data_IF_135668449243
#
_entry.id   IF_135668449243
#
_cell.length_a   1.000
_cell.length_b   1.000
_cell.length_c   1.000
_cell.angle_alpha   90.00
_cell.angle_beta   90.00
_cell.angle_gamma   90.00
#
_symmetry.space_group_name_H-M   'P 1'
#
loop_
_entity.id
_entity.type
_entity.pdbx_description
1 polymer ?
#
# COMPACT_ATOMS: atom_id res chain seq x y z
N UNK A 1 2.71 -31.18 -38.30
CA UNK A 1 1.68 -30.21 -38.15
C UNK A 1 0.11 -31.40 -37.51
N UNK A 2 0.52 -30.67 -35.99
CA UNK A 2 -0.81 -31.23 -35.53
C UNK A 2 -1.20 -29.34 -34.60
N UNK A 3 -2.17 -29.34 -34.47
CA UNK A 3 -3.44 -28.88 -33.78
C UNK A 3 -3.13 -27.62 -32.56
N UNK A 4 -3.55 -26.61 -32.55
CA UNK A 4 -3.83 -25.72 -31.34
C UNK A 4 -4.68 -26.44 -30.60
N UNK A 5 -4.59 -26.16 -28.86
CA UNK A 5 -5.21 -26.59 -28.08
C UNK A 5 -5.74 -24.83 -27.25
N UNK A 6 -7.04 -24.71 -27.78
CA UNK A 6 -7.71 -23.53 -27.01
C UNK A 6 -8.39 -24.21 -25.81
N UNK A 7 -7.51 -23.10 -24.76
CA UNK A 7 -7.86 -23.37 -23.64
C UNK A 7 -9.24 -22.48 -23.36
N UNK A 8 -9.85 -22.11 -23.26
CA UNK A 8 -10.85 -20.94 -22.35
C UNK A 8 -11.60 -21.79 -21.26
N UNK A 9 -11.03 -21.27 -20.12
CA UNK A 9 -11.64 -21.61 -18.55
C UNK A 9 -12.46 -21.14 -18.32
N UNK A 10 -14.16 -20.73 -18.15
CA UNK A 10 -14.52 -19.61 -17.22
C UNK A 10 -14.72 -20.26 -16.23
N UNK A 11 -14.05 -19.68 -15.38
CA UNK A 11 -14.15 -20.31 -13.97
C UNK A 11 -15.70 -19.46 -13.06
N UNK A 12 -16.81 -19.90 -13.28
CA UNK A 12 -17.67 -19.33 -12.10
C UNK A 12 -17.46 -19.26 -10.92
N UNK A 13 -17.33 -18.44 -10.37
CA UNK A 13 -17.17 -17.77 -8.63
C UNK A 13 -18.46 -17.92 -7.81
N UNK A 14 -18.78 -18.91 -7.38
CA UNK A 14 -19.81 -19.17 -6.26
C UNK A 14 -19.70 -18.86 -5.06
N UNK A 15 -20.18 -17.87 -4.82
CA UNK A 15 -20.28 -17.21 -3.86
C UNK A 15 -21.25 -17.59 -2.33
N UNK A 16 -20.40 -18.85 -2.04
CA UNK A 16 -21.00 -19.05 -0.47
C UNK A 16 -20.53 -18.34 1.28
N UNK A 17 -21.53 -17.68 1.16
CA UNK A 17 -21.57 -16.59 2.63
C UNK A 17 -21.28 -17.52 3.59
N UNK A 18 -20.08 -17.56 4.70
CA UNK A 18 -20.39 -18.15 5.57
C UNK A 18 -20.71 -16.63 6.51
N UNK A 19 -21.58 -16.85 7.44
CA UNK A 19 -21.58 -16.12 8.66
C UNK A 19 -21.17 -16.64 9.58
N UNK A 20 -20.16 -15.84 10.23
CA UNK A 20 -19.44 -16.03 11.37
C UNK A 20 -20.13 -15.42 12.84
N UNK A 21 -20.65 -15.90 13.43
CA UNK A 21 -21.97 -15.90 14.78
C UNK A 21 -20.70 -15.38 15.92
N UNK A 22 -20.94 -14.15 16.64
CA UNK A 22 -19.95 -13.80 17.15
C UNK A 22 -20.58 -14.09 18.95
N UNK A 23 -19.99 -15.03 19.59
CA UNK A 23 -20.22 -15.71 20.80
C UNK A 23 -19.16 -14.46 21.48
N UNK A 24 -19.67 -13.63 22.43
CA UNK A 24 -19.58 -12.54 24.33
C UNK A 24 -19.12 -13.83 24.61
N UNK A 25 -17.75 -14.46 25.17
CA UNK A 25 -17.77 -14.30 26.76
C UNK A 25 -16.49 -13.99 27.77
N UNK A 26 -16.66 -13.44 29.00
CA UNK A 26 -15.84 -13.78 30.07
C UNK A 26 -14.68 -12.29 29.70
N UNK A 27 -14.84 -11.47 30.40
CA UNK A 27 -13.89 -10.74 31.52
C UNK A 27 -13.81 -11.30 32.86
N UNK A 28 -12.44 -11.59 33.22
CA UNK A 28 -12.04 -12.29 34.35
C UNK A 28 -11.51 -10.87 34.73
N UNK A 29 -12.17 -9.96 35.67
CA UNK A 29 -11.54 -9.20 36.85
C UNK A 29 -10.61 -9.99 37.68
N UNK A 30 -9.12 -9.72 37.74
CA UNK A 30 -8.00 -10.22 38.93
C UNK A 30 -8.28 -9.14 39.51
N UNK A 31 -9.24 -9.00 41.08
CA UNK A 31 -8.73 -7.89 42.03
C UNK A 31 -7.72 -8.53 42.87
N UNK A 32 -6.99 -7.67 42.70
CA UNK A 32 -5.44 -7.89 43.58
C UNK A 32 -5.75 -7.11 45.34
N UNK A 33 -6.69 -8.22 46.12
CA UNK A 33 -6.61 -7.46 47.40
C UNK A 33 -5.20 -8.42 48.13
N UNK A 34 -4.05 -7.36 48.31
CA UNK A 34 -2.93 -7.68 49.33
C UNK A 34 -4.07 -6.82 50.98
N UNK A 35 -4.03 -6.99 51.75
CA UNK A 35 -3.92 -6.56 53.21
C UNK A 35 -3.36 -7.49 54.11
N UNK A 36 -1.98 -7.50 54.45
CA UNK A 36 -1.55 -7.85 55.41
C UNK A 36 -2.29 -8.09 57.11
N UNK A 37 -2.14 -9.16 57.48
CA UNK A 37 -2.97 -9.54 59.11
C UNK A 37 -2.52 -7.89 60.20
N UNK A 38 -3.51 -7.85 60.72
CA UNK A 38 -2.86 -7.58 62.68
C UNK A 38 -4.19 -7.93 63.13
N UNK A 39 -4.14 -8.91 64.18
CA UNK A 39 -4.19 -9.28 65.67
C UNK A 39 -5.65 -8.88 66.30
N UNK A 40 -6.01 -9.91 66.94
CA UNK A 40 -7.51 -10.13 67.60
C UNK A 40 -7.14 -9.55 69.43
N UNK A 41 -8.19 -8.71 69.43
CA UNK A 41 -8.54 -8.64 70.79
C UNK A 41 -9.94 -8.45 71.39
N UNK A 42 -10.35 -8.82 72.55
CA UNK A 42 -11.83 -9.16 72.49
C UNK A 42 -12.71 -8.54 73.10
N UNK A 43 -14.06 -8.57 72.54
CA UNK A 43 -15.51 -8.31 73.49
C UNK A 43 -15.33 -7.14 74.27
N UNK A 44 -16.27 -5.81 73.68
CA UNK A 44 -17.38 -5.62 74.55
C UNK A 44 -18.38 -5.04 73.96
N UNK A 45 -19.69 -6.27 74.46
CA UNK A 45 -20.93 -5.50 73.57
C UNK A 45 -21.17 -4.19 74.25
N UNK A 46 -21.82 -3.12 73.20
CA UNK A 46 -22.64 -1.95 73.34
C UNK A 46 -23.32 -2.52 72.42
N UNK A 47 -24.71 -1.95 73.47
CA UNK A 47 -26.17 -1.84 72.86
C UNK A 47 -26.16 -1.77 71.09
N UNK A 48 -26.88 -2.48 70.53
CA UNK A 48 -27.76 -1.84 69.63
C UNK A 48 -28.58 -1.09 69.62
N UNK A 49 -27.59 0.55 69.20
CA UNK A 49 -28.77 1.82 69.10
C UNK A 49 -28.59 1.72 67.81
N UNK A 50 -29.92 1.41 67.62
CA UNK A 50 -30.62 1.42 65.92
C UNK A 50 -30.50 3.04 65.69
N UNK A 51 -29.67 3.16 65.05
CA UNK A 51 -29.40 4.42 64.06
C UNK A 51 -29.71 4.46 63.10
N UNK A 52 -30.80 4.84 62.59
CA UNK A 52 -31.44 4.59 61.52
C UNK A 52 -30.25 5.30 60.45
N UNK A 53 -29.81 4.22 59.89
CA UNK A 53 -28.82 4.28 58.42
C UNK A 53 -29.59 4.91 57.26
N UNK A 54 -29.55 6.70 57.84
CA UNK A 54 -29.76 7.62 56.79
C UNK A 54 -29.07 6.65 55.23
N UNK A 55 -30.08 6.45 54.37
CA UNK A 55 -29.28 6.33 52.99
C UNK A 55 -28.70 7.39 52.50
N UNK A 56 -27.33 6.90 52.23
CA UNK A 56 -26.50 7.71 51.85
C UNK A 56 -26.40 7.54 50.42
N UNK A 57 -27.54 8.50 50.15
CA UNK A 57 -27.28 8.56 48.38
C UNK A 57 -26.06 9.17 48.02
N UNK A 58 -24.76 7.72 47.31
CA UNK A 58 -23.63 8.43 46.88
C UNK A 58 -24.13 9.38 45.73
N UNK A 59 -23.85 10.79 46.36
CA UNK A 59 -23.95 12.13 45.46
C UNK A 59 -22.70 11.64 43.83
N UNK A 60 -23.32 11.71 42.58
CA UNK A 60 -23.02 11.55 41.76
C UNK A 60 -22.32 12.87 41.72
N UNK A 61 -20.96 13.49 41.85
CA UNK A 61 -20.84 14.78 40.85
C UNK A 61 -20.32 14.67 40.03
N UNK A 62 -21.02 15.00 39.08
CA UNK A 62 -20.38 15.36 37.75
C UNK A 62 -19.78 16.06 37.54
N UNK A 63 -18.82 16.45 36.96
CA UNK A 63 -17.71 17.30 36.18
C UNK A 63 -17.47 17.36 34.65
N UNK A 64 -18.33 18.72 34.25
CA UNK A 64 -17.90 18.82 33.04
C UNK A 64 -16.35 18.54 32.34
N UNK A 65 -16.21 17.94 31.16
CA UNK A 65 -14.79 17.49 31.36
C UNK A 65 -13.55 18.60 30.27
N UNK A 66 -14.59 19.74 29.95
CA UNK A 66 -13.49 21.15 29.59
C UNK A 66 -13.93 21.94 30.40
N UNK A 67 -12.47 22.98 30.97
CA UNK A 67 -12.57 24.15 31.57
C UNK A 67 -13.30 25.62 30.80
N UNK A 68 -13.22 26.57 31.23
CA UNK A 68 -13.67 27.41 30.68
C UNK A 68 -12.77 28.42 29.82
N UNK A 69 -11.40 27.98 30.09
CA UNK A 69 -9.95 28.08 29.54
C UNK A 69 -10.14 27.08 28.52
N UNK A 70 -10.49 25.87 27.94
CA UNK A 70 -10.05 25.02 26.87
C UNK A 70 -10.23 25.87 24.95
N UNK A 71 -10.68 26.97 25.11
CA UNK A 71 -10.57 27.80 24.23
C UNK A 71 -10.34 29.20 24.12
N UNK A 72 -9.09 30.08 24.06
CA UNK A 72 -9.32 31.46 24.48
C UNK A 72 -10.75 32.07 23.65
N UNK A 73 -10.80 33.14 25.01
CA UNK A 73 -11.92 33.83 25.17
C UNK A 73 -11.32 34.81 23.23
N UNK A 74 -12.44 34.59 22.77
CA UNK A 74 -12.17 35.85 21.28
C UNK A 74 -11.66 34.75 20.12
N UNK A 75 -11.20 33.80 20.08
CA UNK A 75 -10.86 32.78 19.65
C UNK A 75 -11.54 32.18 18.12
N UNK A 76 -11.35 32.18 16.84
CA UNK A 76 -11.90 32.14 15.71
C UNK A 76 -11.50 30.56 15.62
N UNK A 77 -12.97 29.33 15.48
CA UNK A 77 -12.62 28.37 15.55
C UNK A 77 -12.15 28.25 14.02
N UNK A 78 -11.84 27.15 13.22
CA UNK A 78 -12.09 26.50 12.22
C UNK A 78 -13.42 26.11 11.62
N UNK A 79 -13.78 25.80 11.06
CA UNK A 79 -15.09 25.24 10.28
C UNK A 79 -14.78 23.84 10.19
N UNK A 80 -15.71 22.95 10.42
CA UNK A 80 -15.29 21.70 10.69
C UNK A 80 -16.55 20.87 9.55
N UNK A 81 -16.94 21.76 8.99
CA UNK A 81 -17.92 21.05 8.04
C UNK A 81 -17.76 22.53 6.58
N UNK A 82 -17.96 21.91 5.52
CA UNK A 82 -17.91 22.47 3.85
C UNK A 82 -18.71 23.72 4.55
N UNK A 83 -20.67 23.18 4.48
CA UNK A 83 -21.72 23.83 4.57
C UNK A 83 -22.57 23.36 5.75
N UNK A 84 -23.55 24.32 6.22
CA UNK A 84 -24.55 23.70 7.14
C UNK A 84 -25.47 23.41 6.85
N UNK A 85 -26.00 23.33 4.97
CA UNK A 85 -27.44 22.50 4.32
C UNK A 85 -26.70 20.88 3.94
N UNK A 86 -27.12 20.18 4.93
CA UNK A 86 -27.16 18.68 4.26
C UNK A 86 -27.01 18.62 2.96
N UNK A 87 -27.85 18.95 2.03
CA UNK A 87 -27.83 18.91 0.50
C UNK A 87 -26.26 19.33 0.28
N UNK A 88 -26.03 20.31 0.26
CA UNK A 88 -24.73 20.65 -0.52
C UNK A 88 -23.44 19.69 0.61
N UNK A 89 -23.12 19.18 2.06
CA UNK A 89 -22.42 18.37 2.75
C UNK A 89 -22.63 17.44 1.64
N UNK A 90 -23.87 16.55 1.32
CA UNK A 90 -24.43 15.11 0.54
C UNK A 90 -23.09 15.55 -0.91
N UNK A 91 -23.42 16.38 -1.54
CA UNK A 91 -23.03 16.66 -2.97
C UNK A 91 -21.19 16.46 -2.96
N UNK A 92 -20.99 17.36 -2.04
CA UNK A 92 -19.53 17.94 -1.86
C UNK A 92 -19.09 15.97 -1.18
N UNK A 93 -19.31 15.24 -0.20
CA UNK A 93 -18.93 13.93 -0.10
C UNK A 93 -19.18 12.99 -1.08
N UNK A 94 -20.45 13.06 -2.12
CA UNK A 94 -20.51 12.27 -3.21
C UNK A 94 -19.09 13.08 -4.42
N UNK A 95 -18.70 13.92 -4.41
CA UNK A 95 -17.68 14.74 -5.45
C UNK A 95 -16.75 13.41 -4.76
N UNK A 96 -16.02 13.42 -3.42
CA UNK A 96 -15.16 13.32 -3.26
C UNK A 96 -14.92 11.60 -2.70
N UNK A 97 -16.00 10.97 -2.50
CA UNK A 97 -16.42 9.51 -2.69
C UNK A 97 -15.83 8.82 -4.08
N UNK A 98 -16.30 9.66 -5.28
CA UNK A 98 -16.06 9.41 -6.78
C UNK A 98 -14.79 10.18 -6.95
N UNK A 99 -13.86 10.72 -6.46
CA UNK A 99 -12.61 11.06 -7.13
C UNK A 99 -11.83 10.10 -7.37
N UNK A 100 -10.74 10.29 -8.24
CA UNK A 100 -10.11 9.31 -8.56
C UNK A 100 -9.21 9.22 -7.09
N UNK A 101 -8.59 8.31 -6.69
CA UNK A 101 -7.38 7.78 -5.43
C UNK A 101 -6.36 8.71 -6.13
N UNK A 102 -6.06 9.96 -5.34
CA UNK A 102 -4.82 10.86 -5.93
C UNK A 102 -3.58 10.33 -4.75
N UNK A 103 -2.25 10.05 -5.67
CA UNK A 103 -1.15 9.50 -4.81
C UNK A 103 -0.94 8.11 -4.75
N UNK A 104 -1.90 7.25 -5.23
CA UNK A 104 -2.01 6.04 -5.49
C UNK A 104 -1.34 5.87 -6.15
N UNK A 105 0.09 4.73 -6.25
CA UNK A 105 1.13 4.00 -6.77
C UNK A 105 1.32 2.77 -7.24
N UNK A 106 1.53 1.66 -8.03
CA UNK A 106 1.54 0.50 -8.25
C UNK A 106 3.26 0.38 -7.97
N UNK A 107 3.49 -0.51 -6.94
CA UNK A 107 4.67 -0.84 -6.95
C UNK A 107 4.93 -2.17 -7.72
N UNK A 108 6.09 -1.81 -8.63
CA UNK A 108 6.76 -2.72 -9.23
C UNK A 108 7.19 -4.10 -9.03
N UNK A 109 7.71 -3.83 -7.81
CA UNK A 109 8.46 -4.58 -6.74
C UNK A 109 8.78 -4.61 -6.14
N UNK A 110 9.19 -4.85 -4.34
CA UNK A 110 9.17 -4.34 -3.05
C UNK A 110 10.33 -5.18 -2.84
N UNK A 111 11.37 -4.72 -2.91
CA UNK A 111 12.98 -5.07 -2.31
C UNK A 111 12.85 -5.16 -0.84
N UNK A 112 13.81 -6.14 -0.55
CA UNK A 112 14.19 -6.38 1.20
C UNK A 112 15.49 -7.04 1.54
N UNK A 113 15.92 -6.13 2.71
CA UNK A 113 17.04 -6.26 3.35
C UNK A 113 17.35 -6.68 4.59
N UNK A 114 18.73 -7.45 4.92
CA UNK A 114 18.75 -7.99 6.85
C UNK A 114 18.60 -6.87 7.45
N UNK A 115 19.59 -5.50 6.98
CA UNK A 115 19.95 -4.49 7.76
C UNK A 115 18.68 -3.58 8.03
N UNK A 116 19.27 -2.85 9.10
CA UNK A 116 18.08 -2.03 9.43
C UNK A 116 17.63 -0.40 8.72
N UNK A 117 17.29 0.41 8.34
CA UNK A 117 16.65 1.41 7.76
C UNK A 117 17.90 2.84 7.82
N UNK A 118 18.42 2.78 9.02
CA UNK A 118 19.16 3.48 9.20
C UNK A 118 21.02 3.32 8.34
N UNK A 119 21.03 2.47 8.31
CA UNK A 119 22.15 1.90 7.46
C UNK A 119 22.01 2.42 5.74
N UNK A 120 20.95 2.03 5.22
CA UNK A 120 20.72 2.18 4.04
C UNK A 120 20.14 3.26 3.77
N UNK A 121 19.60 4.06 4.47
CA UNK A 121 19.51 5.82 3.72
C UNK A 121 20.95 6.19 2.92
N UNK A 122 21.89 5.92 2.68
CA UNK A 122 22.97 6.18 2.61
C UNK A 122 23.12 5.69 1.01
N UNK A 123 22.72 3.72 1.13
CA UNK A 123 23.01 3.33 -0.05
C UNK A 123 21.56 3.49 -1.21
N UNK A 124 21.04 4.41 -0.57
CA UNK A 124 19.38 4.33 -1.47
C UNK A 124 19.92 5.13 -2.80
N UNK A 125 20.44 6.27 -3.21
CA UNK A 125 20.49 6.61 -4.51
C UNK A 125 21.31 5.49 -4.99
N UNK A 126 22.30 4.75 -4.98
CA UNK A 126 23.27 4.02 -5.38
C UNK A 126 22.00 2.65 -6.08
N UNK A 127 21.60 2.71 -5.19
CA UNK A 127 20.30 1.23 -4.85
C UNK A 127 19.23 1.45 -6.27
N UNK A 128 18.63 3.16 -6.65
CA UNK A 128 18.13 3.78 -7.60
C UNK A 128 18.66 3.37 -8.72
N UNK A 129 19.99 3.80 -9.22
CA UNK A 129 20.93 3.61 -9.90
C UNK A 129 21.02 2.45 -10.97
N UNK A 130 21.45 1.56 -9.73
CA UNK A 130 21.55 -0.36 -10.39
C UNK A 130 20.39 -0.71 -10.59
N UNK A 131 19.22 -0.44 -9.86
CA UNK A 131 17.87 -0.80 -10.16
C UNK A 131 17.38 -0.20 -11.90
N UNK A 132 17.70 1.10 -12.06
CA UNK A 132 17.32 1.31 -13.37
C UNK A 132 18.72 0.82 -14.38
N UNK A 133 19.72 0.42 -13.81
CA UNK A 133 20.75 -0.66 -15.14
C UNK A 133 19.67 -2.07 -15.02
N UNK A 134 19.50 -2.46 -14.11
CA UNK A 134 18.77 -3.75 -14.32
C UNK A 134 17.60 -3.72 -15.45
N UNK A 135 17.01 -2.42 -15.61
CA UNK A 135 15.88 -2.75 -16.01
C UNK A 135 16.00 -1.80 -17.66
N UNK A 136 17.38 -1.58 -17.79
CA UNK A 136 17.53 -0.49 -19.07
C UNK A 136 16.96 0.78 -18.86
N UNK A 137 17.13 1.42 -17.90
CA UNK A 137 16.03 2.64 -17.91
C UNK A 137 16.85 3.40 -17.27
N UNK A 138 16.79 5.09 -17.72
CA UNK A 138 17.17 6.24 -17.11
C UNK A 138 16.76 6.14 -14.96
N UNK A 139 18.25 6.47 -14.63
CA UNK A 139 17.49 6.72 -13.09
C UNK A 139 16.64 7.38 -13.23
N UNK A 140 16.12 8.51 -13.39
CA UNK A 140 15.17 9.65 -13.18
C UNK A 140 14.13 8.66 -13.52
N UNK A 141 13.54 7.93 -14.07
CA UNK A 141 12.33 7.18 -14.59
C UNK A 141 12.17 6.52 -13.09
N UNK A 142 13.23 5.76 -12.18
CA UNK A 142 13.10 4.69 -11.31
C UNK A 142 12.32 5.63 -10.15
N UNK A 143 11.65 5.19 -8.79
CA UNK A 143 11.94 6.10 -8.03
C UNK A 143 11.48 5.20 -6.93
N UNK A 144 12.29 5.65 -5.72
CA UNK A 144 12.01 4.61 -4.80
C UNK A 144 11.58 5.23 -3.47
N UNK A 145 10.13 4.35 -2.89
CA UNK A 145 9.37 4.43 -1.84
C UNK A 145 10.02 4.80 -0.20
N UNK A 146 9.31 4.98 0.73
CA UNK A 146 10.20 5.15 1.59
C UNK A 146 10.77 3.74 2.58
N UNK A 147 11.84 4.08 3.02
CA UNK A 147 12.56 2.66 3.68
C UNK A 147 11.68 2.38 4.90
N UNK A 148 10.42 1.05 4.83
CA UNK A 148 10.09 1.00 5.37
C UNK A 148 11.03 -0.54 6.32
N UNK A 149 10.83 0.08 7.74
CA UNK A 149 11.48 -1.03 8.76
C UNK A 149 10.41 -2.18 8.75
N UNK A 150 10.45 -3.25 8.85
CA UNK A 150 9.30 -4.37 9.60
C UNK A 150 9.79 -4.37 11.29
N UNK A 151 8.28 -4.69 11.76
CA UNK A 151 8.49 -4.73 13.33
C UNK A 151 9.30 -5.80 13.80
N UNK A 152 10.35 -5.67 14.65
CA UNK A 152 11.02 -6.73 15.54
C UNK A 152 9.78 -7.70 16.58
N UNK A 153 9.11 -7.88 16.06
CA UNK A 153 8.75 -9.35 16.18
C UNK A 153 8.73 -10.68 17.38
N UNK A 154 8.41 -10.57 18.88
CA UNK A 154 8.70 -11.55 19.61
C UNK A 154 7.94 -13.03 19.13
N UNK A 155 6.80 -12.41 18.82
CA UNK A 155 6.34 -13.36 18.24
C UNK A 155 5.80 -12.95 16.50
N UNK A 156 6.12 -13.60 16.24
CA UNK A 156 5.99 -13.75 14.57
C UNK A 156 4.68 -13.67 14.02
N UNK A 157 3.67 -12.86 13.84
CA UNK A 157 2.24 -13.45 12.71
C UNK A 157 2.44 -12.90 11.44
N UNK A 158 2.13 -14.08 10.58
CA UNK A 158 2.10 -13.91 9.58
C UNK A 158 0.66 -13.25 8.46
N UNK A 159 1.26 -12.37 7.50
CA UNK A 159 0.37 -11.51 6.83
C UNK A 159 -0.10 -10.46 7.18
N UNK A 160 0.79 -9.54 7.98
CA UNK A 160 0.62 -8.27 8.11
C UNK A 160 1.85 -7.77 7.69
N UNK A 161 1.42 -5.70 7.20
CA UNK A 161 2.29 -5.64 6.22
C UNK A 161 3.42 -5.28 7.43
N UNK A 162 3.64 -4.88 8.67
CA UNK A 162 4.60 -4.93 9.63
C UNK A 162 5.40 -6.19 9.84
N UNK A 163 4.91 -6.97 9.80
CA UNK A 163 5.62 -8.60 9.40
C UNK A 163 7.18 -8.62 8.75
N UNK A 164 8.22 -8.88 9.70
CA UNK A 164 9.33 -9.09 8.80
C UNK A 164 8.82 -10.41 7.64
N UNK A 165 9.89 -10.38 6.47
CA UNK A 165 9.46 -11.10 5.66
C UNK A 165 10.38 -12.74 5.59
N UNK A 166 9.64 -13.73 5.44
CA UNK A 166 10.00 -15.10 5.36
C UNK A 166 10.65 -15.43 4.29
N UNK A 167 11.52 -16.04 3.82
CA UNK A 167 12.59 -16.86 2.63
C UNK A 167 11.38 -17.39 1.68
N UNK A 168 10.44 -17.87 2.21
CA UNK A 168 9.27 -19.05 1.41
C UNK A 168 7.82 -18.20 1.40
N UNK A 169 8.04 -16.60 1.87
CA UNK A 169 6.72 -15.69 1.59
C UNK A 169 5.61 -15.81 0.59
N UNK A 170 4.84 -15.66 0.77
CA UNK A 170 3.86 -15.96 -0.54
C UNK A 170 4.70 -14.37 -1.72
N UNK A 171 4.21 -14.67 -2.89
CA UNK A 171 4.87 -14.12 -3.59
C UNK A 171 6.79 -13.53 -3.98
N UNK A 172 7.18 -14.39 -2.96
CA UNK A 172 8.62 -14.32 -3.13
C UNK A 172 9.20 -15.18 -4.29
N UNK A 173 8.45 -16.26 -4.49
CA UNK A 173 9.05 -17.07 -5.31
C UNK A 173 8.75 -17.94 -6.36
N UNK A 174 8.39 -18.22 -7.13
CA UNK A 174 7.58 -18.84 -8.12
C UNK A 174 6.93 -20.70 -7.54
N UNK A 175 7.88 -20.95 -7.03
CA UNK A 175 8.39 -22.28 -6.31
C UNK A 175 7.85 -22.13 -5.04
N UNK A 176 8.08 -21.29 -4.47
CA UNK A 176 7.40 -20.99 -3.00
C UNK A 176 6.32 -21.65 -2.60
N UNK A 177 5.21 -21.94 -3.46
CA UNK A 177 4.10 -22.75 -2.89
C UNK A 177 4.13 -23.88 -2.84
N UNK A 178 4.97 -24.79 -3.57
CA UNK A 178 4.93 -25.98 -3.57
C UNK A 178 6.43 -26.51 -2.48
N UNK A 179 7.19 -25.88 -2.27
CA UNK A 179 8.01 -25.76 -0.96
C UNK A 179 6.97 -25.28 0.10
N UNK A 180 6.43 -24.82 0.12
CA UNK A 180 5.20 -25.04 1.51
C UNK A 180 4.47 -26.04 1.94
N UNK A 181 3.94 -26.47 0.63
CA UNK A 181 3.52 -27.87 0.92
C UNK A 181 4.33 -28.95 1.56
N UNK A 182 5.22 -29.17 0.66
CA UNK A 182 6.67 -29.77 1.39
C UNK A 182 7.46 -29.82 2.57
N UNK A 183 7.11 -29.20 3.28
CA UNK A 183 7.61 -28.22 4.65
C UNK A 183 6.53 -28.41 5.58
N UNK A 184 7.49 -29.14 7.03
CA UNK A 184 6.02 -28.62 8.24
C UNK A 184 6.40 -27.24 8.93
N UNK A 185 7.26 -26.64 8.36
CA UNK A 185 8.07 -25.30 8.94
C UNK A 185 8.36 -24.40 8.13
N UNK A 186 7.71 -23.09 7.82
CA UNK A 186 8.55 -22.20 7.62
C UNK A 186 9.86 -21.57 6.82
N UNK A 187 10.28 -21.08 6.38
CA UNK A 187 11.80 -20.74 6.16
C UNK A 187 12.14 -19.53 7.22
N UNK A 188 13.02 -19.19 7.65
CA UNK A 188 13.43 -17.89 8.52
C UNK A 188 13.29 -16.56 7.51
N UNK A 189 13.09 -15.91 8.89
CA UNK A 189 13.13 -14.11 8.22
C UNK A 189 14.11 -13.76 7.02
N UNK A 190 14.05 -13.73 6.23
CA UNK A 190 15.35 -13.09 5.53
C UNK A 190 15.41 -11.26 5.18
N UNK A 191 14.23 -10.65 5.17
CA UNK A 191 14.04 -9.19 5.37
C UNK A 191 13.49 -8.36 6.47
N UNK A 192 13.68 -7.47 6.86
CA UNK A 192 14.12 -7.14 7.73
C UNK A 192 13.28 -5.17 7.51
N UNK A 193 14.12 -5.08 6.62
CA UNK A 193 13.62 -3.07 5.66
C UNK A 193 13.14 -3.89 4.32
N UNK A 194 12.10 -2.81 3.93
CA UNK A 194 11.27 -3.17 2.43
C UNK A 194 11.55 -1.73 1.83
N UNK A 195 11.70 -1.69 0.78
CA UNK A 195 11.45 -0.20 -0.26
C UNK A 195 10.88 -0.88 -1.36
N UNK A 196 9.99 0.17 -1.51
CA UNK A 196 8.75 -0.23 -2.62
C UNK A 196 9.19 0.33 -4.18
N UNK A 197 9.86 -0.15 -5.35
CA UNK A 197 10.33 0.43 -6.35
C UNK A 197 9.02 0.67 -6.97
N UNK A 198 9.01 1.90 -7.74
CA UNK A 198 7.78 2.86 -8.95
C UNK A 198 9.02 2.49 -10.06
N UNK A 199 7.34 2.69 -11.49
CA UNK A 199 8.44 3.07 -12.79
C UNK A 199 7.18 4.09 -12.75
N UNK A 200 7.55 4.77 -13.92
CA UNK A 200 5.98 5.78 -14.05
C UNK A 200 5.50 4.79 -15.25
N UNK A 201 3.95 5.36 -15.09
CA UNK A 201 3.08 4.40 -16.29
C UNK A 201 3.12 5.37 -17.56
N UNK A 202 3.85 4.07 -18.52
CA UNK A 202 3.97 4.65 -19.89
C UNK A 202 2.99 5.79 -20.52
N UNK A 203 1.53 5.75 -19.94
CA UNK A 203 0.43 6.96 -20.22
C UNK A 203 0.82 8.72 -20.04
N UNK A 204 2.38 8.61 -19.16
CA UNK A 204 3.31 9.80 -18.99
C UNK A 204 3.84 10.23 -20.29
N UNK A 205 4.17 9.27 -21.30
CA UNK A 205 5.16 9.34 -22.98
C UNK A 205 4.23 9.46 -23.54
N UNK A 206 2.87 9.49 -23.83
CA UNK A 206 2.23 9.90 -24.99
C UNK A 206 2.00 10.84 -24.98
N UNK A 207 2.07 11.78 -24.48
CA UNK A 207 1.70 13.40 -24.44
C UNK A 207 2.56 13.91 -25.53
N UNK A 208 3.63 13.64 -26.04
CA UNK A 208 4.18 14.08 -27.24
C UNK A 208 4.73 13.23 -28.26
N UNK A 209 3.57 12.57 -29.07
CA UNK A 209 3.83 12.01 -30.48
C UNK A 209 2.83 13.14 -30.69
N UNK A 210 3.60 14.04 -31.86
CA UNK A 210 2.73 14.78 -32.88
C UNK A 210 1.43 14.40 -33.68
N UNK A 211 0.60 15.20 -32.66
CA UNK A 211 -1.15 15.46 -33.39
C UNK A 211 -0.63 16.45 -34.55
N UNK A 212 -0.51 16.30 -35.69
CA UNK A 212 0.17 16.87 -36.51
C UNK A 212 -1.33 17.06 -37.30
N UNK A 213 -2.12 18.32 -37.32
CA UNK A 213 -3.47 18.44 -37.96
C UNK A 213 -2.96 17.70 -39.43
N UNK A 214 -3.98 17.18 -39.94
CA UNK A 214 -4.33 16.00 -41.21
C UNK A 214 -6.14 17.08 -41.79
N UNK A 215 -6.55 18.15 -41.51
CA UNK A 215 -7.51 18.68 -42.17
C UNK A 215 -7.80 18.66 -43.42
N UNK A 216 -9.32 17.98 -43.40
CA UNK A 216 -9.71 17.71 -44.53
C UNK A 216 -9.91 15.79 -44.86
N UNK A 217 -11.55 15.36 -45.04
CA UNK A 217 -12.96 16.32 -45.02
C UNK A 217 -13.90 15.27 -45.24
N UNK A 218 -14.90 15.83 -45.23
CA UNK A 218 -16.29 15.21 -45.69
C UNK A 218 -16.94 13.54 -45.55
N UNK A 219 -17.78 14.23 -44.91
CA UNK A 219 -19.48 13.02 -44.88
C UNK A 219 -18.73 11.40 -44.92
N UNK A 220 -19.28 10.73 -43.55
CA UNK A 220 -20.05 9.34 -43.53
C UNK A 220 -20.69 9.33 -41.98
N UNK A 221 -21.97 9.49 -41.82
CA UNK A 221 -22.79 8.35 -41.12
C UNK A 221 -23.07 7.25 -41.57
N UNK A 222 -22.51 6.78 -40.10
CA UNK A 222 -23.52 5.33 -39.80
C UNK A 222 -23.26 4.60 -38.76
N UNK A 223 -23.92 4.80 -37.54
CA UNK A 223 -24.09 3.68 -36.77
C UNK A 223 -22.44 3.17 -36.25
N UNK A 224 -22.20 3.79 -35.14
CA UNK A 224 -21.58 2.58 -34.21
C UNK A 224 -21.93 2.62 -32.60
N UNK A 225 -23.26 2.39 -31.99
CA UNK A 225 -23.35 2.27 -30.60
C UNK A 225 -22.22 0.92 -30.20
N UNK A 226 -21.63 1.79 -29.55
CA UNK A 226 -19.86 0.68 -28.84
C UNK A 226 -18.70 1.07 -28.52
N UNK A 227 -18.72 2.25 -27.94
CA UNK A 227 -17.59 2.91 -27.80
C UNK A 227 -17.39 3.31 -26.29
N UNK A 228 -17.98 2.35 -25.59
CA UNK A 228 -17.91 2.45 -23.56
C UNK A 228 -16.76 1.53 -23.00
N UNK A 229 -15.85 1.15 -23.92
CA UNK A 229 -15.12 -0.25 -23.56
C UNK A 229 -13.47 0.07 -23.48
N UNK A 230 -12.97 1.55 -24.04
CA UNK A 230 -11.70 1.35 -23.89
C UNK A 230 -10.65 2.27 -23.30
N UNK A 231 -11.42 2.99 -22.27
CA UNK A 231 -10.92 3.62 -21.29
C UNK A 231 -10.31 2.88 -20.10
N UNK A 232 -10.99 1.69 -19.72
CA UNK A 232 -10.45 0.98 -18.71
C UNK A 232 -9.71 0.19 -18.87
N UNK A 233 -9.36 -0.09 -20.08
CA UNK A 233 -8.26 -0.99 -20.91
C UNK A 233 -6.97 -0.92 -20.88
N UNK A 234 -6.68 0.46 -20.82
CA UNK A 234 -5.34 1.42 -21.01
C UNK A 234 -4.72 1.13 -19.35
N UNK A 235 -5.10 1.64 -18.24
CA UNK A 235 -5.26 1.57 -16.68
C UNK A 235 -4.33 -0.15 -16.72
N UNK A 236 -5.10 -1.12 -17.33
CA UNK A 236 -5.03 -2.35 -16.85
C UNK A 236 -3.48 -2.48 -17.45
N UNK A 237 -3.34 -2.56 -18.68
CA UNK A 237 -2.17 -2.71 -19.29
C UNK A 237 -1.21 -2.04 -19.25
N UNK A 238 -1.10 -0.89 -18.85
CA UNK A 238 -0.13 -0.46 -18.20
C UNK A 238 0.67 -0.97 -16.18
N UNK A 239 -0.45 -1.33 -15.94
CA UNK A 239 -0.29 -2.06 -14.09
C UNK A 239 0.07 -2.77 -15.06
N UNK A 240 -0.05 -3.79 -15.68
CA UNK A 240 0.39 -5.47 -15.94
C UNK A 240 1.91 -5.30 -16.62
N UNK A 241 2.13 -4.01 -17.45
CA UNK A 241 3.62 -3.79 -17.95
C UNK A 241 4.33 -3.17 -16.98
N UNK A 242 4.03 -2.67 -15.50
CA UNK A 242 4.38 -2.63 -14.29
C UNK A 242 5.18 -3.82 -13.51
N UNK A 243 4.06 -4.61 -13.48
CA UNK A 243 4.41 -6.10 -13.09
C UNK A 243 5.26 -6.92 -13.76
N UNK A 244 5.23 -7.15 -14.78
CA UNK A 244 6.09 -7.56 -15.79
C UNK A 244 7.88 -7.40 -15.60
N UNK A 245 7.28 -6.30 -15.41
CA UNK A 245 8.95 -5.72 -14.92
C UNK A 245 9.56 -6.29 -13.33
N UNK A 246 8.49 -5.85 -12.46
CA UNK A 246 8.78 -6.67 -11.02
C UNK A 246 9.12 -8.04 -11.13
N UNK A 247 8.47 -9.07 -12.16
CA UNK A 247 8.54 -10.46 -12.10
C UNK A 247 10.09 -10.24 -12.71
N UNK A 248 10.36 -10.10 -13.63
CA UNK A 248 11.47 -9.97 -14.60
C UNK A 248 12.52 -9.92 -13.22
N UNK A 249 12.63 -8.23 -12.75
CA UNK A 249 13.93 -8.30 -11.71
C UNK A 249 13.57 -9.56 -10.46
N UNK A 250 12.56 -9.94 -9.93
CA UNK A 250 12.38 -10.79 -9.00
C UNK A 250 13.53 -12.31 -9.72
N UNK A 251 12.88 -12.81 -10.54
CA UNK A 251 13.52 -13.76 -11.74
C UNK A 251 14.87 -13.55 -11.74
N UNK A 252 16.06 -12.54 -11.98
CA UNK A 252 16.90 -12.46 -11.80
C UNK A 252 17.98 -12.22 -10.87
N UNK A 253 16.62 -11.73 -9.93
CA UNK A 253 18.29 -11.70 -8.40
C UNK A 253 17.96 -12.98 -7.62
N UNK A 254 16.80 -14.11 -7.86
CA UNK A 254 16.57 -15.30 -8.07
C UNK A 254 17.51 -16.32 -7.94
N UNK A 255 17.49 -16.30 -9.96
CA UNK A 255 18.30 -17.33 -10.35
C UNK A 255 20.26 -16.60 -9.73
N UNK A 256 20.76 -15.31 -9.68
CA UNK A 256 21.79 -15.31 -8.91
C UNK A 256 21.68 -15.18 -7.46
N UNK A 257 21.22 -15.47 -7.10
CA UNK A 257 20.92 -15.89 -5.58
C UNK A 257 21.29 -17.45 -5.76
N UNK A 258 20.64 -18.24 -6.73
CA UNK A 258 20.96 -19.31 -6.46
C UNK A 258 22.37 -19.77 -6.87
N UNK A 259 22.61 -19.42 -8.37
CA UNK A 259 23.70 -19.56 -8.68
C UNK A 259 25.15 -19.52 -7.91
N UNK A 260 25.41 -17.96 -6.95
CA UNK A 260 25.80 -17.98 -6.06
C UNK A 260 26.12 -18.84 -4.94
N UNK A 261 25.00 -19.32 -4.55
CA UNK A 261 25.00 -20.19 -3.68
C UNK A 261 25.48 -21.52 -4.09
N UNK A 262 25.19 -22.14 -4.92
CA UNK A 262 25.82 -23.36 -5.69
C UNK A 262 27.77 -23.00 -6.09
N UNK A 263 28.10 -21.74 -6.43
CA UNK A 263 29.40 -21.19 -6.41
C UNK A 263 30.12 -21.87 -5.09
N UNK A 264 29.34 -21.08 -3.89
CA UNK A 264 29.80 -21.11 -2.50
C UNK A 264 30.44 -22.84 -2.13
N UNK A 265 28.96 -23.22 -2.55
CA UNK A 265 29.76 -24.98 -2.40
C UNK A 265 30.88 -25.62 -3.49
N UNK A 266 30.86 -25.17 -4.46
CA UNK A 266 32.33 -25.48 -5.44
C UNK A 266 33.38 -24.67 -4.96
N UNK A 267 33.28 -23.69 -4.85
CA UNK A 267 34.61 -22.72 -4.61
C UNK A 267 34.99 -23.11 -3.58
N UNK A 268 35.10 -24.14 -3.25
CA UNK A 268 35.73 -25.06 -2.63
C UNK A 268 37.08 -26.02 -3.43
N UNK A 269 36.89 -25.95 -4.09
CA UNK A 269 37.59 -26.34 -5.47
C UNK A 269 38.25 -25.84 -6.69
N UNK A 270 38.00 -24.44 -7.31
CA UNK A 270 38.53 -23.99 -8.69
C UNK A 270 38.07 -22.60 -8.54
N UNK A 271 39.00 -21.50 -9.34
CA UNK A 271 38.93 -20.52 -9.53
C UNK A 271 38.27 -20.47 -11.09
N UNK A 272 37.27 -19.38 -11.35
CA UNK A 272 37.78 -18.14 -12.55
C UNK A 272 38.16 -18.49 -13.64
N UNK A 273 36.50 -18.50 -14.12
CA UNK A 273 36.01 -18.48 -15.86
C UNK A 273 35.78 -17.22 -16.20
N UNK A 274 36.09 -16.12 -16.10
CA UNK A 274 35.58 -14.64 -16.36
C UNK A 274 35.02 -14.50 -17.60
N UNK A 275 33.83 -14.80 -18.16
CA UNK A 275 33.03 -14.63 -19.16
C UNK A 275 32.87 -13.01 -19.17
N UNK A 276 32.67 -12.30 -20.67
CA UNK A 276 31.67 -11.22 -20.23
C UNK A 276 30.23 -11.66 -19.86
N UNK A 277 30.10 -10.75 -18.81
CA UNK A 277 28.74 -10.90 -17.99
C UNK A 277 28.26 -9.53 -18.96
N UNK A 278 26.66 -10.08 -18.94
CA UNK A 278 25.90 -9.12 -19.03
C UNK A 278 25.68 -7.82 -18.43
N UNK A 279 25.21 -6.86 -19.07
CA UNK A 279 25.24 -5.35 -17.98
C UNK A 279 23.90 -5.62 -16.91
N UNK A 280 23.12 -6.46 -17.18
CA UNK A 280 21.95 -7.21 -15.94
C UNK A 280 22.19 -7.65 -14.94
N UNK A 281 23.10 -8.91 -15.38
CA UNK A 281 23.80 -9.64 -14.56
C UNK A 281 24.72 -8.73 -13.81
N UNK A 282 25.67 -8.09 -14.27
CA UNK A 282 26.33 -7.21 -13.23
C UNK A 282 25.47 -5.99 -12.48
N UNK A 283 24.63 -5.43 -12.74
CA UNK A 283 23.26 -4.65 -11.96
C UNK A 283 22.66 -5.72 -10.76
N UNK A 284 22.20 -7.45 -11.03
CA UNK A 284 21.90 -7.74 -9.74
C UNK A 284 23.04 -8.18 -9.08
N UNK A 285 24.23 -8.83 -9.48
CA UNK A 285 25.08 -8.66 -9.09
C UNK A 285 25.66 -8.08 -7.45
N UNK A 286 25.66 -6.56 -8.49
CA UNK A 286 25.50 -5.35 -7.37
C UNK A 286 24.57 -5.44 -6.10
N UNK A 287 23.65 -5.32 -6.59
CA UNK A 287 22.23 -4.80 -5.99
C UNK A 287 22.54 -6.14 -4.76
N UNK A 288 22.74 -7.18 -5.38
CA UNK A 288 22.59 -8.44 -3.90
C UNK A 288 24.31 -8.51 -3.28
N UNK A 289 25.27 -8.09 -3.57
CA UNK A 289 26.73 -7.62 -3.21
C UNK A 289 26.83 -6.67 -2.54
N UNK A 290 26.77 -5.63 -3.29
CA UNK A 290 27.31 -4.09 -2.66
C UNK A 290 26.02 -3.42 -1.89
N UNK A 291 25.35 -3.57 -2.11
CA UNK A 291 23.66 -2.82 -1.42
C UNK A 291 23.16 -3.91 -0.36
N UNK A 292 23.20 -5.45 -0.74
CA UNK A 292 22.33 -6.15 -0.01
C UNK A 292 21.38 -6.65 0.07
N UNK A 293 20.82 -6.38 -1.22
CA UNK A 293 18.87 -6.97 -1.15
C UNK A 293 19.24 -8.67 -1.57
N UNK A 294 18.58 -8.88 -0.48
CA UNK A 294 18.43 -10.31 -0.16
C UNK A 294 17.09 -11.03 -0.34
N UNK A 295 16.33 -9.91 -0.54
CA UNK A 295 14.43 -10.43 -0.55
C UNK A 295 14.07 -9.77 -2.08
N UNK A 296 13.13 -9.69 -3.02
CA UNK A 296 12.30 -9.63 -3.93
C UNK A 296 10.76 -10.36 -3.92
N UNK A 297 9.71 -9.54 -3.79
CA UNK A 297 8.33 -9.88 -4.22
C UNK A 297 7.67 -8.96 -5.10
N UNK A 298 6.82 -9.16 -5.54
CA UNK A 298 5.67 -8.27 -6.35
C UNK A 298 4.62 -9.07 -5.87
N UNK A 299 3.82 -7.19 -5.38
CA UNK A 299 3.04 -7.58 -4.60
C UNK A 299 1.58 -7.77 -5.05
N UNK A 300 0.56 -7.83 -4.72
CA UNK A 300 -0.78 -8.06 -5.18
C UNK A 300 -0.88 -7.04 -5.46
N UNK A 301 -2.27 -6.76 -6.74
CA UNK A 301 -2.74 -5.37 -6.75
C UNK A 301 -3.89 -5.01 -5.45
N UNK A 302 -3.78 -3.67 -5.28
CA UNK A 302 -4.39 -3.28 -4.48
C UNK A 302 -5.94 -3.32 -4.82
N UNK A 303 -6.61 -4.36 -4.82
CA UNK A 303 -8.18 -4.35 -4.66
C UNK A 303 -9.13 -3.75 -3.24
N UNK A 304 -8.72 -3.11 -2.03
CA UNK A 304 -8.83 -2.64 -1.11
C UNK A 304 -9.51 -1.16 -2.06
N UNK A 305 -9.29 -0.47 -3.16
CA UNK A 305 -10.53 0.74 -3.64
C UNK A 305 -11.93 0.47 -3.28
N UNK A 306 -12.53 1.16 -2.82
CA UNK A 306 -14.21 1.13 -2.87
C UNK A 306 -15.10 1.65 -3.57
N UNK A 307 -15.49 0.52 -4.10
CA UNK A 307 -17.05 0.56 -5.72
C UNK A 307 -18.29 1.41 -4.37
N UNK A 308 -18.60 2.53 -4.73
CA UNK A 308 -19.54 3.27 -4.43
C UNK A 308 -20.84 2.71 -5.03
N UNK A 309 -21.77 2.09 -4.44
CA UNK A 309 -23.11 1.60 -5.41
C UNK A 309 -23.92 2.51 -4.75
N UNK A 310 -23.68 3.54 -3.21
CA UNK A 310 -24.58 4.31 -2.56
C UNK A 310 -23.93 5.17 -1.88
N UNK A 311 -24.72 5.99 -1.69
CA UNK A 311 -24.11 7.51 -1.01
C UNK A 311 -25.45 8.10 0.10
N UNK A 312 -25.36 7.63 1.02
CA UNK A 312 -26.10 8.19 1.91
C UNK A 312 -27.76 7.48 1.68
N UNK A 313 -27.47 5.95 1.41
CA UNK A 313 -28.70 5.06 0.86
C UNK A 313 -29.79 5.96 -0.23
N UNK A 314 -28.79 6.43 -1.27
CA UNK A 314 -29.53 6.69 -2.32
C UNK A 314 -27.68 6.23 -3.46
N UNK A 315 -28.65 5.32 -4.49
CA UNK A 315 -27.96 4.81 -5.41
C UNK A 315 -27.33 6.06 -6.58
N UNK A 316 -26.08 5.85 -6.83
CA UNK A 316 -25.53 6.46 -7.59
C UNK A 316 -25.37 6.10 -8.96
N UNK A 317 -26.26 6.51 -9.74
CA UNK A 317 -26.21 6.54 -11.58
C UNK A 317 -25.01 6.74 -12.23
N UNK A 318 -24.86 5.78 -13.14
CA UNK A 318 -23.44 5.72 -13.92
C UNK A 318 -23.15 7.12 -14.40
N UNK A 319 -24.56 7.95 -15.09
CA UNK A 319 -24.17 9.41 -15.42
C UNK A 319 -23.83 10.60 -14.64
N UNK A 320 -24.02 10.17 -13.56
CA UNK A 320 -23.97 10.83 -12.13
C UNK A 320 -22.11 10.69 -11.80
N UNK A 321 -21.07 9.50 -11.46
CA UNK A 321 -20.16 8.82 -11.52
C UNK A 321 -19.51 9.24 -12.94
N UNK A 322 -19.89 9.64 -14.07
CA UNK A 322 -19.18 9.49 -15.04
C UNK A 322 -18.84 11.33 -14.77
N UNK A 323 -20.29 12.51 -14.62
CA UNK A 323 -20.03 13.71 -14.98
C UNK A 323 -19.15 14.30 -13.29
N UNK A 324 -18.92 13.28 -12.25
CA UNK A 324 -17.80 13.76 -11.44
C UNK A 324 -16.63 13.24 -12.13
N UNK A 325 -16.38 12.18 -12.28
CA UNK A 325 -15.15 11.90 -13.16
C UNK A 325 -14.71 12.98 -14.23
N UNK A 326 -15.49 13.60 -15.26
CA UNK A 326 -15.24 14.86 -15.99
C UNK A 326 -14.88 15.69 -15.42
N UNK A 327 -15.47 16.47 -13.95
CA UNK A 327 -15.04 17.25 -13.32
C UNK A 327 -13.73 17.05 -12.86
N UNK A 328 -13.76 15.53 -12.04
CA UNK A 328 -11.88 15.59 -11.95
C UNK A 328 -11.16 15.76 -12.24
N UNK A 329 -11.14 15.29 -14.40
CA UNK A 329 -10.34 15.15 -14.89
C UNK A 329 -9.99 16.73 -15.28
N UNK A 330 -11.28 17.50 -15.28
CA UNK A 330 -10.82 19.08 -15.82
C UNK A 330 -9.87 19.53 -14.85
N UNK A 331 -10.30 19.33 -13.61
CA UNK A 331 -9.79 19.75 -12.59
C UNK A 331 -8.33 19.60 -12.53
N UNK A 332 -7.89 18.50 -12.49
CA UNK A 332 -6.55 18.08 -13.16
C UNK A 332 -6.15 18.38 -14.05
N UNK A 333 -6.09 18.67 -15.26
CA UNK A 333 -5.54 19.52 -16.16
C UNK A 333 -5.79 20.54 -16.23
N UNK A 334 -6.38 21.17 -15.56
CA UNK A 334 -6.04 22.69 -15.19
C UNK A 334 -5.19 22.80 -14.08
N UNK A 335 -5.09 21.76 -13.07
CA UNK A 335 -4.00 22.51 -12.32
C UNK A 335 -2.71 22.23 -12.89
N UNK A 336 -2.42 20.93 -14.08
CA UNK A 336 -1.27 20.67 -14.47
C UNK A 336 -1.04 22.14 -15.72
N UNK A 337 -2.00 22.46 -16.00
CA UNK A 337 -1.60 23.79 -17.15
C UNK A 337 -0.92 24.99 -15.94
N UNK A 338 -1.34 25.23 -14.70
CA UNK A 338 -0.52 25.90 -13.77
C UNK A 338 0.11 26.11 -13.16
N UNK A 339 1.21 24.43 -12.77
CA UNK A 339 1.78 23.93 -12.70
C UNK A 339 2.79 24.58 -13.78
N UNK A 340 2.91 23.96 -15.07
CA UNK A 340 3.06 24.51 -16.21
C UNK A 340 3.55 25.99 -16.49
N UNK A 341 2.79 26.87 -16.47
CA UNK A 341 2.70 28.03 -16.44
C UNK A 341 3.65 28.84 -14.90
N UNK A 342 3.93 28.58 -14.17
CA UNK A 342 4.52 28.94 -12.80
C UNK A 342 6.31 28.84 -12.95
N UNK A 343 6.16 26.88 -13.72
CA UNK A 343 7.77 26.88 -13.76
C UNK A 343 7.96 27.94 -15.03
N UNK A 344 7.69 27.90 -16.20
CA UNK A 344 7.67 28.92 -16.81
C UNK A 344 8.43 30.44 -16.72
N UNK A 345 7.47 30.92 -15.56
CA UNK A 345 7.42 31.78 -15.01
C UNK A 345 8.92 31.77 -13.75
N UNK A 346 9.09 30.85 -13.46
CA UNK A 346 10.77 30.66 -12.68
C UNK A 346 11.56 30.90 -13.22
N UNK A 347 11.44 30.00 -14.91
CA UNK A 347 12.42 30.16 -15.75
C UNK A 347 12.92 31.13 -16.11
N UNK A 348 12.02 32.55 -16.35
CA UNK A 348 12.09 33.71 -16.85
C UNK A 348 12.43 34.62 -16.02
N UNK A 349 12.59 34.26 -14.56
CA UNK A 349 13.01 35.40 -13.81
C UNK A 349 14.94 35.36 -14.35
N UNK A 350 15.21 36.52 -14.39
CA UNK A 350 16.80 36.33 -14.55
C UNK A 350 17.35 36.12 -13.17
N UNK A 351 18.31 35.54 -13.00
CA UNK A 351 19.09 34.91 -11.98
C UNK A 351 19.68 36.59 -11.49
N UNK A 352 19.49 36.96 -10.73
CA UNK A 352 19.81 38.41 -10.10
C UNK A 352 21.27 38.48 -9.57
#
# INVERSE_FOLDING_TARGET
>A
MPSAISMTRKHLLRSCGLRFGCVRRHAVLLSRRSTCALRSTPLTACAASSSAFALVTVHRYYHWPYPDNFVPDGATTSAFQSSPVPSVRERIVREYALSPLFGRRTPCCVLGFADAASTLVESKSELRRWIAQAFGKAEAEVELGPLCQTKEMMLHRSGTYESPRLADGAWSRPDAEQRRLARYARLPVQARTLVEVYLPGEEAQGGNADYSSSNGGAEQEANTAGEDADLSDGAAEAEAAILAHGWFLQEQLYKYMSFRNEAKKHDQQQHEAQGAKDEVEVSIAALHDELGVIYCEVPPLDESGFLFDQLHGKEIDADVAERVVNRWTRRAAQQQQQQQQREEQEQKKPSA
#
